data_IF_414023684585
#
_entry.id   IF_414023684585
#
_cell.length_a   1.000
_cell.length_b   1.000
_cell.length_c   1.000
_cell.angle_alpha   90.00
_cell.angle_beta   90.00
_cell.angle_gamma   90.00
#
_symmetry.space_group_name_H-M   'P 1'
#
loop_
_entity.id
_entity.type
_entity.pdbx_description
1 polymer ?
#
# COMPACT_ATOMS: atom_id res chain seq x y z
N UNK A 1 7.97 -15.31 12.49
CA UNK A 1 6.63 -14.88 12.45
C UNK A 1 6.23 -14.06 11.25
N UNK A 2 5.11 -14.40 10.63
CA UNK A 2 4.48 -13.37 9.81
C UNK A 2 4.27 -11.94 10.44
N UNK A 3 4.91 -10.54 10.06
CA UNK A 3 4.62 -8.82 10.11
C UNK A 3 3.22 -8.31 9.54
N UNK A 4 3.14 -7.41 10.52
CA UNK A 4 2.16 -6.85 9.87
C UNK A 4 2.89 -6.16 9.13
N UNK A 5 2.21 -5.92 7.37
CA UNK A 5 2.28 -4.76 6.63
C UNK A 5 1.48 -3.43 7.02
N UNK A 6 1.95 -2.26 7.08
CA UNK A 6 1.59 -1.05 7.23
C UNK A 6 1.54 -0.07 5.71
N UNK A 7 0.32 0.04 5.34
CA UNK A 7 0.13 0.85 4.57
C UNK A 7 -0.13 2.55 4.59
N UNK A 8 -0.13 3.17 4.04
CA UNK A 8 0.27 5.07 4.41
C UNK A 8 -0.24 5.36 3.00
N UNK A 9 -0.76 6.42 2.89
CA UNK A 9 -1.09 6.76 1.40
C UNK A 9 -0.24 8.33 1.75
N UNK A 10 0.74 8.39 0.54
CA UNK A 10 1.47 8.99 0.30
C UNK A 10 1.32 10.52 -0.24
N UNK A 11 1.11 10.21 -1.31
CA UNK A 11 0.73 11.24 -2.63
C UNK A 11 -0.93 10.68 -3.06
N UNK A 12 -1.68 11.49 -3.03
CA UNK A 12 -2.76 11.46 -4.19
C UNK A 12 -2.53 12.67 -5.12
N UNK A 13 -2.25 12.54 -6.56
CA UNK A 13 -2.32 13.40 -7.68
C UNK A 13 -3.54 12.86 -8.45
N UNK A 14 -4.42 14.30 -8.92
CA UNK A 14 -5.79 14.64 -9.30
C UNK A 14 -6.70 14.48 -8.17
N UNK A 15 -8.11 13.47 -8.20
CA UNK A 15 -9.04 13.60 -7.89
C UNK A 15 -9.22 11.80 -7.38
N UNK A 16 -9.20 11.42 -5.90
CA UNK A 16 -9.77 10.37 -5.29
C UNK A 16 -11.02 10.35 -4.44
N UNK A 17 -11.87 9.16 -4.37
CA UNK A 17 -12.85 9.26 -4.39
C UNK A 17 -12.94 8.81 -2.72
N UNK A 18 -12.05 8.06 -2.73
CA UNK A 18 -11.44 6.98 -1.18
C UNK A 18 -10.71 7.93 -0.36
N UNK A 19 -8.97 8.63 -0.99
CA UNK A 19 -8.13 9.15 -0.55
C UNK A 19 -7.95 10.14 0.01
N UNK A 20 -7.19 10.83 0.98
CA UNK A 20 -7.47 12.37 1.26
C UNK A 20 -5.85 12.61 1.37
N UNK A 21 -4.59 11.39 1.98
CA UNK A 21 -3.58 11.52 2.15
C UNK A 21 -3.38 11.20 3.40
N UNK A 22 -4.28 11.00 4.38
CA UNK A 22 -3.84 10.78 5.47
C UNK A 22 -4.46 9.79 6.27
N UNK A 23 -4.72 8.63 5.05
CA UNK A 23 -5.42 7.10 5.44
C UNK A 23 -4.34 6.50 5.45
N UNK A 24 -4.10 5.62 6.68
CA UNK A 24 -3.52 4.32 7.07
C UNK A 24 -4.42 2.68 7.09
N UNK A 25 -3.96 2.06 6.62
CA UNK A 25 -4.22 0.95 7.36
C UNK A 25 -3.33 -0.27 7.83
N UNK A 26 -3.63 -2.03 7.98
CA UNK A 26 -2.84 -2.88 8.28
C UNK A 26 -3.02 -3.92 7.87
N UNK A 27 -2.16 -4.81 7.21
CA UNK A 27 -1.85 -6.07 7.01
C UNK A 27 -1.71 -7.28 7.99
N UNK A 28 -2.42 -7.84 8.53
CA UNK A 28 -1.47 -8.60 9.87
C UNK A 28 -1.39 -10.00 9.12
N UNK A 29 -0.02 -10.28 9.38
CA UNK A 29 0.23 -11.65 9.38
C UNK A 29 0.10 -11.64 7.47
N UNK A 30 0.51 -10.85 6.56
CA UNK A 30 0.27 -11.03 5.24
C UNK A 30 -0.97 -11.77 4.78
N UNK A 31 -1.99 -11.30 5.47
CA UNK A 31 -3.89 -11.82 4.71
C UNK A 31 -4.90 -11.18 5.68
N UNK A 32 -4.91 -10.68 7.13
CA UNK A 32 -5.74 -10.14 7.29
C UNK A 32 -6.02 -8.69 7.46
N UNK A 33 -6.15 -8.35 6.62
CA UNK A 33 -6.71 -6.93 6.95
C UNK A 33 -7.70 -5.75 7.67
N UNK A 34 -7.28 -4.85 8.53
CA UNK A 34 -7.94 -4.39 9.08
C UNK A 34 -7.70 -2.83 8.65
N UNK A 35 -8.57 -2.26 8.54
CA UNK A 35 -9.40 -0.59 7.81
C UNK A 35 -10.33 0.00 8.91
N UNK A 36 -10.36 1.24 9.03
CA UNK A 36 -11.11 1.89 10.02
C UNK A 36 -12.34 2.82 8.62
N UNK A 37 -11.98 2.00 7.60
CA UNK A 37 -12.43 3.53 6.12
C UNK A 37 -12.82 2.71 4.93
N UNK A 38 -13.60 3.11 4.29
CA UNK A 38 -13.58 2.49 2.66
C UNK A 38 -12.20 2.07 2.31
N UNK A 39 -11.94 0.99 1.70
CA UNK A 39 -10.76 0.70 0.91
C UNK A 39 -10.93 0.83 -0.59
N UNK A 40 -10.31 1.44 -1.69
CA UNK A 40 -10.34 1.26 -2.51
C UNK A 40 -10.27 -0.12 -3.58
N UNK A 41 -10.84 -0.88 -4.51
CA UNK A 41 -10.19 -2.23 -4.79
C UNK A 41 -8.78 -1.96 -5.58
N UNK A 42 -8.62 -0.47 -6.82
CA UNK A 42 -7.37 -0.52 -7.04
C UNK A 42 -6.29 -0.54 -6.61
N UNK A 43 -6.32 0.28 -4.78
CA UNK A 43 -5.54 0.78 -3.66
C UNK A 43 -5.19 -1.41 -3.46
N UNK A 44 -6.27 -2.02 -3.16
CA UNK A 44 -6.23 -3.72 -2.46
C UNK A 44 -5.05 -4.42 -3.90
N UNK A 45 -5.44 -3.66 -5.04
CA UNK A 45 -5.25 -4.92 -6.23
C UNK A 45 -3.69 -4.29 -6.43
N UNK A 46 -3.27 -3.28 -6.06
CA UNK A 46 -2.26 -2.80 -6.19
C UNK A 46 -1.33 -3.51 -5.01
N UNK A 47 -1.50 -3.74 -3.94
CA UNK A 47 -0.93 -4.12 -2.40
C UNK A 47 -0.85 -5.55 -2.15
N UNK A 48 -2.03 -6.21 -2.53
CA UNK A 48 -2.27 -7.53 -2.55
C UNK A 48 -0.67 -8.65 -3.17
N UNK A 49 -0.37 -8.07 -4.26
CA UNK A 49 0.69 -9.29 -4.34
C UNK A 49 2.09 -8.95 -3.77
N UNK A 50 2.50 -7.98 -2.77
CA UNK A 50 3.47 -7.95 -2.14
C UNK A 50 3.41 -7.75 -0.65
N UNK A 51 1.99 -7.49 -0.03
CA UNK A 51 1.74 -7.67 1.47
C UNK A 51 2.20 -9.51 1.52
N UNK A 52 1.94 -10.50 1.13
CA UNK A 52 2.29 -11.53 1.73
C UNK A 52 4.07 -11.97 1.82
N UNK A 53 4.56 -11.17 0.74
CA UNK A 53 6.16 -11.55 0.79
C UNK A 53 6.65 -10.54 1.89
N UNK A 54 6.41 -9.56 1.84
CA UNK A 54 6.87 -8.37 2.74
C UNK A 54 6.87 -8.85 3.90
N UNK A 55 5.32 -9.23 4.55
CA UNK A 55 4.99 -9.86 5.87
C UNK A 55 5.99 -11.48 6.17
N UNK A 56 6.75 -11.75 5.18
CA UNK A 56 7.74 -12.83 5.65
C UNK A 56 8.64 -12.71 5.39
N UNK A 57 9.50 -11.22 5.18
CA UNK A 57 10.45 -10.66 5.12
C UNK A 57 11.46 -10.51 4.14
N UNK A 58 10.67 -10.75 2.81
CA UNK A 58 11.57 -10.45 1.76
C UNK A 58 11.44 -8.90 1.35
N UNK A 59 12.50 -8.20 1.46
CA UNK A 59 12.87 -6.87 1.40
C UNK A 59 12.30 -6.34 0.65
N UNK A 60 11.63 -4.86 0.10
CA UNK A 60 11.42 -4.16 -0.89
C UNK A 60 12.40 -4.36 -1.89
N UNK A 61 13.60 -3.94 -1.74
CA UNK A 61 14.79 -3.97 -2.83
C UNK A 61 14.43 -5.62 -3.77
N UNK A 62 14.59 -6.82 -2.94
CA UNK A 62 13.88 -7.77 -3.49
C UNK A 62 12.84 -7.79 -4.63
N UNK A 63 12.24 -7.24 -4.46
CA UNK A 63 10.33 -7.32 -5.21
C UNK A 63 10.91 -6.01 -6.16
N UNK A 64 11.79 -5.39 -6.05
CA UNK A 64 12.16 -4.13 -6.99
C UNK A 64 10.90 -2.56 -6.80
N UNK A 65 10.59 -3.03 -5.74
CA UNK A 65 9.35 -1.39 -4.98
C UNK A 65 10.56 -0.55 -3.74
N UNK A 66 11.69 -0.94 -3.75
CA UNK A 66 12.65 -0.41 -2.88
C UNK A 66 12.42 1.81 -3.09
N UNK A 67 12.18 2.36 -2.31
CA UNK A 67 11.83 4.23 -3.00
C UNK A 67 12.99 4.15 -1.76
N UNK A 68 13.61 5.43 -1.58
CA UNK A 68 14.87 6.25 -0.99
C UNK A 68 14.97 5.81 0.06
N UNK A 69 14.07 5.46 0.93
CA UNK A 69 14.13 5.42 2.42
C UNK A 69 13.92 3.74 2.85
N UNK A 70 14.28 3.18 1.71
CA UNK A 70 14.19 1.85 1.78
C UNK A 70 13.01 1.00 2.07
N UNK A 71 11.50 1.57 1.87
CA UNK A 71 10.10 0.99 1.91
C UNK A 71 10.01 0.76 0.38
N UNK A 72 8.84 0.20 0.77
CA UNK A 72 8.12 -0.71 -0.73
C UNK A 72 7.32 0.60 -1.14
N UNK A 73 7.21 1.12 -2.51
CA UNK A 73 6.39 1.82 -2.82
C UNK A 73 5.70 1.27 -4.07
N UNK A 74 4.22 1.44 -3.81
CA UNK A 74 3.14 0.72 -5.09
C UNK A 74 1.97 2.15 -5.27
N UNK A 75 1.60 1.92 -6.52
CA UNK A 75 1.11 2.67 -6.69
C UNK A 75 -0.28 2.14 -7.26
N UNK A 76 -1.65 2.99 -7.28
CA UNK A 76 -2.62 2.37 -7.66
C UNK A 76 -3.28 2.15 -9.14
N UNK A 77 -3.78 1.28 -9.50
CA UNK A 77 -4.41 1.09 -11.00
C UNK A 77 -4.82 1.99 -11.83
N UNK A 78 -5.38 3.02 -11.53
CA UNK A 78 -5.83 4.25 -12.08
C UNK A 78 -5.45 4.96 -12.91
N UNK A 79 -4.85 4.94 -14.37
CA UNK A 79 -4.89 5.65 -15.38
C UNK A 79 -5.13 6.96 -15.56
N UNK A 80 -5.06 7.92 -14.76
CA UNK A 80 -5.16 9.16 -14.65
C UNK A 80 -5.26 9.66 -15.78
N UNK A 81 -4.61 9.97 -16.76
CA UNK A 81 -4.19 10.53 -17.67
C UNK A 81 -5.81 10.30 -18.38
N UNK A 82 -6.17 9.14 -18.95
CA UNK A 82 -7.04 8.88 -19.67
C UNK A 82 -8.68 8.73 -18.77
N UNK A 83 -8.57 8.69 -17.43
CA UNK A 83 -9.68 8.45 -16.78
C UNK A 83 -10.33 9.68 -15.87
N UNK A 84 -9.55 11.04 -15.81
CA UNK A 84 -9.63 12.40 -15.41
C UNK A 84 -9.87 12.00 -13.62
N UNK A 85 -9.16 11.04 -13.21
CA UNK A 85 -9.78 10.39 -12.53
C UNK A 85 -8.24 10.77 -11.16
N UNK A 86 -7.56 10.10 -10.08
CA UNK A 86 -6.78 10.35 -9.46
C UNK A 86 -5.98 9.26 -9.26
N UNK A 87 -4.30 9.37 -9.25
CA UNK A 87 -3.51 7.86 -9.08
C UNK A 87 -2.87 8.37 -7.37
N UNK A 88 -3.08 7.37 -7.10
CA UNK A 88 -2.48 7.20 -5.29
C UNK A 88 -1.26 6.51 -5.34
N UNK A 89 -0.31 7.09 -4.38
CA UNK A 89 1.13 6.24 -3.85
C UNK A 89 0.62 5.98 -2.70
N UNK A 90 1.10 4.63 -2.61
CA UNK A 90 1.11 3.67 -1.18
C UNK A 90 2.52 3.97 -0.31
N UNK A 91 3.16 3.88 0.60
CA UNK A 91 3.96 3.48 1.36
C UNK A 91 3.78 2.46 2.23
N UNK A 92 4.47 1.15 2.19
CA UNK A 92 4.45 -0.26 2.58
C UNK A 92 5.75 -0.17 3.49
N UNK A 93 5.34 -0.66 5.36
CA UNK A 93 6.73 -0.41 5.87
C UNK A 93 5.68 -2.09 7.21
N UNK A 94 6.78 -2.54 7.30
CA UNK A 94 6.86 -3.42 8.19
C UNK A 94 6.85 -3.11 9.86
N UNK A 95 5.77 -3.51 10.80
CA UNK A 95 5.81 -3.41 11.68
C UNK A 95 5.80 -4.90 12.74
N UNK A 96 6.54 -5.04 13.65
CA UNK A 96 7.30 -6.42 14.36
C UNK A 96 6.06 -6.33 15.00
N UNK A 97 4.96 -7.83 15.16
CA UNK A 97 3.91 -7.96 15.94
C UNK A 97 4.39 -8.13 17.74
N UNK A 98 4.12 -7.24 18.02
CA UNK A 98 3.80 -7.15 19.19
C UNK A 98 3.13 -8.72 20.04
#
# INVERSE_FOLDING_TARGET
MAQTVVVEVVQVEGSCPVYSGNERFRIEQGYRLIAGFPLCLHALASVLPYAPALSRGISPEELGLAGPDGAAYVQCLDPRAFTGGGTVTFRLTIEATT
#
